data_IF_089978645023
#
_entry.id   IF_089978645023
#
_cell.length_a   1.000
_cell.length_b   1.000
_cell.length_c   1.000
_cell.angle_alpha   90.00
_cell.angle_beta   90.00
_cell.angle_gamma   90.00
#
_symmetry.space_group_name_H-M   'P 1'
#
loop_
_entity.id
_entity.type
_entity.pdbx_description
1 polymer ?
#
# COMPACT_ATOMS: atom_id res chain seq x y z
N UNK A 1 12.13 -12.77 -8.77
CA UNK A 1 13.39 -11.33 -8.94
C UNK A 1 12.63 -9.90 -8.40
N UNK A 2 13.05 -9.25 -8.19
CA UNK A 2 13.02 -7.60 -8.05
C UNK A 2 12.73 -6.83 -8.46
N UNK A 3 11.13 -5.79 -8.80
CA UNK A 3 11.57 -4.79 -9.79
C UNK A 3 11.54 -3.90 -9.50
N UNK A 4 12.31 -3.31 -9.89
CA UNK A 4 12.39 -1.64 -9.34
C UNK A 4 11.54 -0.51 -9.80
N UNK A 5 11.00 0.09 -9.18
CA UNK A 5 9.55 1.02 -9.30
C UNK A 5 10.34 2.60 -9.36
N UNK A 6 9.69 3.36 -9.98
CA UNK A 6 10.09 4.52 -10.10
C UNK A 6 9.92 5.72 -8.66
N UNK A 7 10.46 6.81 -8.67
CA UNK A 7 10.28 7.88 -7.57
C UNK A 7 8.61 7.50 -7.56
N UNK A 8 8.12 8.09 -8.95
CA UNK A 8 6.88 8.77 -9.30
C UNK A 8 5.87 7.40 -8.71
N UNK A 9 6.09 6.34 -9.22
CA UNK A 9 5.05 5.20 -9.10
C UNK A 9 4.97 5.01 -7.04
N UNK A 10 6.15 5.28 -6.91
CA UNK A 10 5.98 4.70 -4.97
C UNK A 10 5.28 5.90 -4.75
N UNK A 11 5.44 7.14 -4.63
CA UNK A 11 4.74 8.28 -4.42
C UNK A 11 3.43 8.31 -4.38
N UNK A 12 3.12 8.19 -5.66
CA UNK A 12 1.56 7.85 -6.24
C UNK A 12 0.91 6.84 -5.70
N UNK A 13 1.67 6.05 -5.08
CA UNK A 13 0.64 4.56 -4.13
C UNK A 13 0.93 4.89 -2.92
N UNK A 14 1.76 5.70 -2.29
CA UNK A 14 1.86 5.95 -1.31
C UNK A 14 0.33 7.11 -0.53
N UNK A 15 0.64 7.88 -1.62
CA UNK A 15 -0.73 8.88 -1.75
C UNK A 15 -2.00 7.90 -1.22
N UNK A 16 -2.32 6.96 -2.38
CA UNK A 16 -3.17 6.06 -2.63
C UNK A 16 -3.77 5.87 -1.45
N UNK A 17 -2.34 4.88 -0.74
CA UNK A 17 -2.51 4.19 0.34
C UNK A 17 -3.14 5.24 1.33
N UNK A 18 -2.76 6.65 1.70
CA UNK A 18 -2.99 7.28 2.60
C UNK A 18 -4.57 7.72 2.06
N UNK A 19 -4.62 7.96 1.43
CA UNK A 19 -6.50 8.16 1.25
C UNK A 19 -7.38 7.28 1.44
N UNK A 20 -6.79 5.89 1.25
CA UNK A 20 -7.87 4.71 1.67
C UNK A 20 -7.30 4.26 3.05
N UNK A 21 -5.96 5.19 3.94
CA UNK A 21 -6.37 4.24 5.23
C UNK A 21 -7.53 4.48 5.59
N UNK A 22 -8.20 5.89 5.59
CA UNK A 22 -9.00 6.41 6.53
C UNK A 22 -10.57 5.13 6.47
N UNK A 23 -10.35 4.73 5.26
CA UNK A 23 -11.36 3.62 5.39
C UNK A 23 -11.58 2.64 6.31
N UNK A 24 -10.25 2.01 6.88
CA UNK A 24 -9.90 1.30 7.48
C UNK A 24 -10.02 2.01 9.01
N UNK A 25 -10.31 2.91 9.28
CA UNK A 25 -9.88 3.58 10.53
C UNK A 25 -8.25 3.99 11.32
N UNK A 26 -7.49 3.95 10.37
CA UNK A 26 -5.99 4.41 10.21
C UNK A 26 -5.18 5.92 10.07
N UNK A 27 -6.61 6.43 10.61
CA UNK A 27 -6.38 8.17 10.06
C UNK A 27 -4.39 8.68 10.84
N UNK A 28 -4.32 7.99 12.05
CA UNK A 28 -2.91 8.17 12.25
C UNK A 28 -1.87 7.50 12.11
N UNK A 29 -2.06 6.55 10.97
CA UNK A 29 -0.92 6.01 10.72
C UNK A 29 -0.59 6.49 9.40
N UNK A 30 0.89 6.36 9.93
CA UNK A 30 1.95 6.86 8.49
C UNK A 30 2.10 6.28 7.44
N UNK A 31 2.04 5.99 6.43
CA UNK A 31 2.07 5.61 5.24
C UNK A 31 3.74 5.43 4.51
N UNK A 32 4.46 4.67 4.85
CA UNK A 32 6.07 4.77 4.24
C UNK A 32 5.97 4.15 3.20
N UNK A 33 6.96 4.23 2.38
CA UNK A 33 7.41 4.02 0.88
C UNK A 33 7.87 2.72 0.82
N UNK A 34 7.50 2.24 1.54
CA UNK A 34 7.80 0.49 1.74
C UNK A 34 6.26 0.04 1.68
N UNK A 35 5.31 0.52 2.49
CA UNK A 35 4.12 0.34 1.93
C UNK A 35 3.69 0.20 0.64
N UNK A 36 4.00 1.24 0.13
CA UNK A 36 3.96 1.20 -1.47
C UNK A 36 4.61 0.42 -2.27
N UNK A 37 5.37 -0.14 -2.10
CA UNK A 37 6.58 -1.26 -2.65
C UNK A 37 6.08 -1.88 -2.70
N UNK A 38 5.37 -2.56 -1.85
CA UNK A 38 4.48 -4.02 -1.63
C UNK A 38 3.59 -4.10 -2.26
N UNK A 39 2.75 -2.84 -2.25
CA UNK A 39 1.30 -3.02 -2.73
C UNK A 39 2.17 -3.27 -4.55
N UNK A 40 2.64 -2.54 -4.94
CA UNK A 40 3.27 -2.66 -6.30
C UNK A 40 3.48 -4.25 -6.94
N UNK A 41 4.38 -4.40 -5.68
CA UNK A 41 4.48 -6.01 -5.74
C UNK A 41 3.51 -6.78 -5.99
N UNK A 42 2.30 -6.79 -5.03
CA UNK A 42 1.48 -7.71 -5.07
C UNK A 42 0.78 -7.33 -6.29
N UNK A 43 0.35 -6.08 -6.92
CA UNK A 43 -0.04 -6.17 -8.18
C UNK A 43 0.90 -6.90 -9.44
N UNK A 44 2.21 -6.93 -9.35
CA UNK A 44 2.70 -7.79 -10.15
C UNK A 44 2.95 -8.79 -10.10
N UNK A 45 2.22 -9.26 -9.23
CA UNK A 45 1.67 -11.04 -8.85
C UNK A 45 0.54 -11.46 -9.35
N UNK A 46 -0.33 -10.27 -9.83
CA UNK A 46 -1.56 -10.74 -10.59
C UNK A 46 -2.96 -9.89 -10.01
N UNK A 47 -3.00 -9.15 -8.98
CA UNK A 47 -3.74 -8.64 -8.18
C UNK A 47 -4.03 -7.49 -8.82
N UNK A 48 -5.37 -6.75 -8.24
CA UNK A 48 -5.67 -5.55 -8.96
C UNK A 48 -5.56 -4.32 -8.24
N UNK A 49 -5.16 -3.38 -8.27
CA UNK A 49 -4.47 -2.26 -7.42
C UNK A 49 -5.58 -1.87 -5.80
N UNK A 50 -7.09 -2.45 -6.50
CA UNK A 50 -7.57 -2.12 -5.21
C UNK A 50 -7.59 -3.56 -4.27
N UNK A 51 -7.56 -4.47 -4.49
CA UNK A 51 -7.02 -5.64 -3.66
C UNK A 51 -5.96 -5.55 -3.42
N UNK A 52 -5.03 -5.55 -4.06
CA UNK A 52 -3.66 -5.06 -3.15
C UNK A 52 -3.18 -3.83 -2.30
N UNK A 53 -4.27 -2.77 -2.10
CA UNK A 53 -4.30 -1.90 -1.41
C UNK A 53 -4.72 -2.46 0.20
N UNK A 54 -6.25 -3.25 -0.59
CA UNK A 54 -7.04 -3.84 0.77
C UNK A 54 -5.63 -4.70 1.68
N UNK A 55 -4.86 -5.59 0.99
CA UNK A 55 -4.36 -6.35 1.51
C UNK A 55 -3.17 -5.67 2.87
N UNK A 56 -2.65 -4.60 1.59
CA UNK A 56 -1.68 -4.25 2.87
C UNK A 56 -2.46 -3.32 3.80
N UNK A 57 -3.57 -2.87 3.90
CA UNK A 57 -3.52 -1.88 4.86
C UNK A 57 -4.45 -2.38 5.98
N UNK A 58 -5.03 -4.21 5.97
CA UNK A 58 -5.24 -5.07 6.70
C UNK A 58 -4.15 -5.11 7.12
N UNK A 59 -3.07 -5.95 6.68
CA UNK A 59 -1.76 -6.14 7.14
C UNK A 59 -1.59 -5.12 8.59
N UNK A 60 -1.73 -4.14 8.07
CA UNK A 60 -1.20 -2.80 8.99
C UNK A 60 -2.23 -2.42 10.17
N UNK A 61 -3.39 -2.63 9.82
CA UNK A 61 -4.40 -2.95 10.78
C UNK A 61 -4.37 -4.41 11.43
N UNK A 62 -3.94 -5.60 11.24
CA UNK A 62 -3.70 -6.64 11.82
C UNK A 62 -2.45 -6.47 12.81
N UNK A 63 -1.50 -5.15 12.45
CA UNK A 63 -0.25 -5.22 13.19
C UNK A 63 -0.50 -4.51 14.50
N UNK A 64 -1.19 -3.19 13.96
CA UNK A 64 -2.19 -2.56 15.03
C UNK A 64 -2.53 -3.16 16.14
N UNK A 65 -3.61 -4.37 15.56
CA UNK A 65 -4.57 -5.23 16.79
C UNK A 65 -3.97 -5.56 17.65
#
# INVERSE_FOLDING_TARGET
MKKNYTNEEILSMQKELDEKKRQYELDGVEITPEDAITVLNIMSNGLSKDEAIDEVLNDICDVLS
#
